data_IF_486299442046
#
_entry.id   IF_486299442046
#
_cell.length_a   1.000
_cell.length_b   1.000
_cell.length_c   1.000
_cell.angle_alpha   90.00
_cell.angle_beta   90.00
_cell.angle_gamma   90.00
#
_symmetry.space_group_name_H-M   'P 1'
#
loop_
_entity.id
_entity.type
_entity.pdbx_description
1 polymer ?
#
# COMPACT_ATOMS: atom_id res chain seq x y z
N UNK A 1 -10.19 18.87 -3.93
CA UNK A 1 -9.17 18.14 -3.28
C UNK A 1 -8.37 17.14 -4.35
N UNK A 2 -7.53 16.58 -5.20
CA UNK A 2 -7.55 15.07 -5.72
C UNK A 2 -7.46 14.22 -5.43
N UNK A 3 -7.90 13.49 -6.11
CA UNK A 3 -8.17 11.91 -5.57
C UNK A 3 -6.64 11.32 -5.60
N UNK A 4 -6.03 10.47 -4.64
CA UNK A 4 -5.29 9.78 -4.67
C UNK A 4 -4.77 9.05 -5.86
N UNK A 5 -5.77 8.13 -6.41
CA UNK A 5 -5.71 7.09 -7.39
C UNK A 5 -5.80 7.89 -8.97
N UNK A 6 -5.77 9.26 -9.03
CA UNK A 6 -5.69 9.53 -10.26
C UNK A 6 -4.19 10.19 -10.05
N UNK A 7 -3.15 10.06 -9.77
CA UNK A 7 -1.96 10.80 -9.67
C UNK A 7 -1.16 9.91 -10.33
N UNK A 8 0.00 9.81 -10.89
CA UNK A 8 0.87 9.45 -11.55
C UNK A 8 1.87 8.67 -10.14
N UNK A 9 1.99 7.32 -10.44
CA UNK A 9 2.51 6.74 -8.95
C UNK A 9 1.99 6.57 -7.93
N UNK A 10 0.32 6.57 -7.92
CA UNK A 10 -0.54 5.92 -7.05
C UNK A 10 -0.51 4.89 -6.61
N UNK A 11 -0.42 4.17 -5.09
CA UNK A 11 0.04 2.62 -5.14
C UNK A 11 -1.02 1.99 -6.20
N UNK A 12 -0.72 0.71 -6.01
CA UNK A 12 -1.83 -0.07 -7.23
C UNK A 12 -2.76 -0.64 -6.23
N UNK A 13 -2.38 -1.10 -4.77
CA UNK A 13 -3.65 -1.05 -4.33
C UNK A 13 -4.03 -0.15 -2.71
N UNK A 14 -5.32 0.14 -2.61
CA UNK A 14 -5.20 1.38 -1.87
C UNK A 14 -6.32 0.56 -0.39
N UNK A 15 -5.99 0.47 0.29
CA UNK A 15 -7.16 -0.12 1.91
C UNK A 15 -7.60 0.96 2.42
N UNK A 16 -8.44 1.24 3.21
CA UNK A 16 -8.97 2.21 4.59
C UNK A 16 -8.82 1.24 5.24
N UNK A 17 -8.90 1.21 6.75
CA UNK A 17 -8.25 0.21 7.52
C UNK A 17 -8.14 0.98 9.07
N UNK A 18 -9.48 1.41 9.61
CA UNK A 18 -8.79 2.35 11.19
C UNK A 18 -9.39 3.57 10.62
N UNK A 19 -9.80 4.54 9.88
CA UNK A 19 -9.54 5.68 9.41
C UNK A 19 -8.20 5.78 8.83
N UNK A 20 -7.36 5.20 9.09
CA UNK A 20 -6.14 4.77 8.17
C UNK A 20 -5.60 4.99 6.85
N UNK A 21 -5.54 5.38 5.62
CA UNK A 21 -5.48 5.13 4.55
C UNK A 21 -3.68 4.26 3.98
N UNK A 22 -3.85 3.50 3.59
CA UNK A 22 -3.00 2.34 2.99
C UNK A 22 -2.30 2.00 1.97
N UNK A 23 -1.49 2.21 1.57
CA UNK A 23 -0.84 1.81 0.16
C UNK A 23 -0.08 0.68 -0.26
N UNK A 24 -0.88 -0.02 -1.43
CA UNK A 24 0.49 -1.11 -1.45
C UNK A 24 0.90 -0.91 -2.45
N UNK A 25 2.48 -0.60 -3.23
CA UNK A 25 2.51 -1.19 -4.32
C UNK A 25 3.16 -2.30 -4.48
N UNK A 26 3.09 -3.33 -5.55
CA UNK A 26 3.22 -4.41 -5.81
C UNK A 26 4.42 -4.57 -6.98
N UNK A 27 5.56 -4.90 -6.76
CA UNK A 27 6.22 -5.24 -7.34
C UNK A 27 7.29 -6.96 -7.57
N UNK A 28 7.96 -6.84 -8.52
CA UNK A 28 8.22 -8.36 -8.86
C UNK A 28 9.86 -8.53 -7.48
N UNK A 29 10.25 -9.80 -7.59
CA UNK A 29 11.27 -9.84 -6.91
C UNK A 29 12.32 -8.97 -6.74
N UNK A 30 12.41 -8.60 -7.80
CA UNK A 30 13.70 -7.48 -8.36
C UNK A 30 13.60 -6.13 -9.26
N UNK A 31 11.89 -5.74 -8.54
CA UNK A 31 11.66 -4.34 -9.38
C UNK A 31 12.11 -3.16 -8.36
N UNK A 32 12.05 -2.17 -8.88
CA UNK A 32 12.62 -0.89 -8.30
C UNK A 32 11.35 0.26 -8.64
N UNK A 33 11.14 0.67 -7.05
CA UNK A 33 10.10 1.91 -7.29
C UNK A 33 10.76 2.92 -8.53
N UNK A 34 9.99 3.52 -9.47
CA UNK A 34 10.29 4.56 -10.07
C UNK A 34 10.19 6.04 -9.33
N UNK A 35 10.76 7.24 -9.74
CA UNK A 35 10.76 8.14 -8.69
C UNK A 35 8.99 8.75 -8.39
N UNK A 36 8.60 8.87 -9.23
CA UNK A 36 6.62 9.24 -9.05
C UNK A 36 6.10 8.26 -8.16
N UNK A 37 6.37 6.95 -7.99
CA UNK A 37 6.41 6.11 -6.46
C UNK A 37 6.93 6.43 -5.53
N UNK A 38 8.03 7.19 -5.71
CA UNK A 38 8.92 7.13 -4.38
C UNK A 38 7.84 8.63 -3.81
N UNK A 39 7.70 9.27 -4.80
CA UNK A 39 7.06 10.92 -4.10
C UNK A 39 5.60 10.50 -3.77
N UNK A 40 4.92 9.47 -4.22
CA UNK A 40 3.14 9.47 -3.77
C UNK A 40 3.71 8.55 -2.52
N UNK A 41 4.49 7.57 -2.02
CA UNK A 41 4.84 7.13 -0.87
C UNK A 41 5.00 8.32 0.07
N UNK A 42 6.38 9.39 -0.32
CA UNK A 42 6.12 10.49 0.88
C UNK A 42 5.01 10.93 1.01
N UNK A 43 3.90 11.46 -0.44
CA UNK A 43 3.02 12.27 0.46
C UNK A 43 2.09 11.60 0.99
N UNK A 44 1.38 10.29 1.05
CA UNK A 44 0.91 9.08 1.90
C UNK A 44 1.39 9.24 3.40
N UNK A 45 2.43 9.04 3.51
CA UNK A 45 3.41 9.10 4.74
C UNK A 45 3.11 10.46 5.24
N UNK A 46 3.47 11.45 4.86
CA UNK A 46 3.51 12.67 5.01
C UNK A 46 2.28 12.74 5.64
N UNK A 47 0.62 12.83 4.85
CA UNK A 47 -0.87 12.80 5.62
C UNK A 47 -1.01 11.68 6.44
N UNK A 48 -0.24 10.77 6.67
CA UNK A 48 -0.59 10.08 7.96
C UNK A 48 -0.93 8.35 7.75
N UNK A 49 -0.74 8.79 6.49
CA UNK A 49 -1.07 7.33 5.73
C UNK A 49 0.22 5.86 6.12
N UNK A 50 -0.34 5.02 5.76
CA UNK A 50 0.50 4.01 5.72
C UNK A 50 0.77 3.67 3.89
N UNK A 51 2.26 3.23 3.88
CA UNK A 51 2.45 2.82 2.61
C UNK A 51 4.04 1.60 2.54
N UNK A 52 3.44 0.24 1.62
CA UNK A 52 4.79 -0.42 1.88
C UNK A 52 4.43 -1.16 -0.16
N UNK A 53 5.83 -1.35 -0.42
CA UNK A 53 6.10 -2.57 -1.32
C UNK A 53 5.85 -3.88 -0.73
N UNK A 54 5.24 -4.35 -1.66
CA UNK A 54 4.98 -5.79 -1.56
C UNK A 54 5.16 -6.61 -2.69
N UNK A 55 6.16 -7.76 -2.46
CA UNK A 55 6.67 -8.66 -3.71
C UNK A 55 6.04 -10.16 -3.70
N UNK A 56 4.52 -10.00 -2.62
CA UNK A 56 4.61 -11.85 -2.98
C UNK A 56 3.06 -11.61 -1.88
N UNK A 57 2.41 -12.23 -2.31
CA UNK A 57 1.57 -12.77 -1.27
C UNK A 57 1.54 -12.31 0.41
N UNK A 58 2.78 -13.13 0.64
CA UNK A 58 3.09 -13.57 1.57
C UNK A 58 3.57 -12.31 2.52
N UNK A 59 4.02 -11.40 1.18
CA UNK A 59 4.28 -9.79 2.18
C UNK A 59 3.44 -9.25 2.53
N UNK A 60 2.10 -9.33 1.55
CA UNK A 60 0.98 -8.44 1.74
C UNK A 60 0.28 -9.03 3.26
N UNK A 61 0.14 -10.43 3.36
CA UNK A 61 -0.35 -10.97 4.44
C UNK A 61 0.38 -10.46 5.78
N UNK A 62 1.61 -10.51 5.80
CA UNK A 62 2.72 -10.35 6.62
C UNK A 62 2.35 -8.84 7.06
N UNK A 63 2.21 -8.08 6.17
CA UNK A 63 2.39 -6.07 6.13
C UNK A 63 1.05 -6.41 6.93
N UNK A 64 -0.31 -6.69 6.26
CA UNK A 64 -2.07 -6.73 6.73
C UNK A 64 -1.84 -7.37 8.39
N UNK A 65 -1.25 -8.15 8.66
CA UNK A 65 -0.95 -8.75 10.04
C UNK A 65 -0.70 -8.02 11.21
N UNK A 66 0.49 -7.12 10.62
CA UNK A 66 1.47 -6.68 11.52
C UNK A 66 0.00 -5.38 11.47
N UNK A 67 -0.33 -4.82 11.30
CA UNK A 67 -1.15 -4.15 10.95
C UNK A 67 -2.58 -4.02 12.20
N UNK A 68 -2.72 -5.29 12.08
CA UNK A 68 -3.86 -5.89 13.59
C UNK A 68 -4.78 -5.72 12.66
N UNK A 69 -5.41 -6.91 11.17
CA UNK A 69 -6.30 -6.00 10.37
C UNK A 69 -6.53 -7.83 10.41
N UNK A 70 -7.77 -8.47 10.41
CA UNK A 70 -8.07 -9.70 10.35
C UNK A 70 -8.29 -10.04 8.78
N UNK A 71 -7.54 -10.98 8.75
CA UNK A 71 -7.48 -11.92 7.44
C UNK A 71 -8.17 -13.18 6.91
N UNK A 72 -9.34 -13.04 7.57
CA UNK A 72 -10.04 -14.30 7.38
C UNK A 72 -10.87 -14.61 6.04
N UNK A 73 -9.86 -14.25 5.50
CA UNK A 73 -10.50 -14.43 3.95
C UNK A 73 -11.14 -15.34 3.62
N UNK A 74 -10.79 -15.99 4.15
CA UNK A 74 -11.12 -16.86 3.11
C UNK A 74 -12.17 -17.87 3.45
N UNK A 75 -12.53 -17.38 3.22
CA UNK A 75 -13.75 -18.16 3.60
C UNK A 75 -14.27 -18.88 3.92
N UNK A 76 -14.29 -19.44 3.39
CA UNK A 76 -14.45 -20.03 3.78
C UNK A 76 -15.24 -20.52 3.54
#
# INVERSE_FOLDING_TARGET
>A
MKAMGLRVGAPDIFIVWQGKFIGLEVKTATGQLEKSQRDASDAITLAGGLWSVVRSIDEVEAFLSMLGMPLKARAQ
#
